data_IF_967743869100
#
_entry.id   IF_967743869100
#
_cell.length_a   1.000
_cell.length_b   1.000
_cell.length_c   1.000
_cell.angle_alpha   90.00
_cell.angle_beta   90.00
_cell.angle_gamma   90.00
#
_symmetry.space_group_name_H-M   'P 1'
#
loop_
_entity.id
_entity.type
_entity.pdbx_description
1 polymer ?
#
# COMPACT_ATOMS: atom_id res chain seq x y z
N UNK A 1 -15.69 -19.23 -5.00
CA UNK A 1 -14.55 -18.73 -4.91
C UNK A 1 -13.87 -17.82 -5.14
N UNK A 2 -15.07 -16.82 -6.12
CA UNK A 2 -14.79 -15.48 -7.26
C UNK A 2 -15.40 -14.80 -6.12
N UNK A 3 -16.32 -14.05 -5.16
CA UNK A 3 -17.01 -13.39 -4.58
C UNK A 3 -15.56 -11.83 -4.14
N UNK A 4 -14.72 -12.81 -3.34
CA UNK A 4 -13.89 -11.86 -2.47
C UNK A 4 -12.82 -10.45 -3.11
N UNK A 5 -12.33 -11.26 -4.58
CA UNK A 5 -11.75 -10.80 -4.94
C UNK A 5 -12.59 -9.20 -6.11
N UNK A 6 -14.06 -9.66 -6.27
CA UNK A 6 -14.88 -8.70 -6.64
C UNK A 6 -15.04 -7.56 -5.69
N UNK A 7 -15.55 -7.95 -4.37
CA UNK A 7 -15.90 -7.25 -3.42
C UNK A 7 -15.04 -6.55 -2.99
N UNK A 8 -13.21 -7.14 -3.49
CA UNK A 8 -12.60 -6.20 -3.24
C UNK A 8 -12.19 -5.04 -3.82
N UNK A 9 -12.57 -5.11 -4.98
CA UNK A 9 -12.01 -4.65 -6.69
C UNK A 9 -13.50 -3.48 -6.04
N UNK A 10 -14.63 -3.87 -6.08
CA UNK A 10 -15.79 -2.42 -5.94
C UNK A 10 -15.85 -1.92 -4.50
N UNK A 11 -15.02 -1.86 -3.68
CA UNK A 11 -14.30 -1.29 -2.49
C UNK A 11 -13.22 -0.32 -2.75
N UNK A 12 -12.59 -1.01 -3.65
CA UNK A 12 -11.35 0.21 -3.99
C UNK A 12 -11.78 1.22 -4.73
N UNK A 13 -12.78 0.59 -5.75
CA UNK A 13 -13.56 1.52 -6.71
C UNK A 13 -14.04 3.09 -5.89
N UNK A 14 -14.74 2.31 -5.14
CA UNK A 14 -15.58 3.63 -4.24
C UNK A 14 -14.28 4.80 -3.66
N UNK A 15 -13.04 4.35 -3.06
CA UNK A 15 -12.25 4.87 -2.28
C UNK A 15 -11.19 5.30 -3.53
N UNK A 16 -11.09 5.24 -5.19
CA UNK A 16 -10.52 6.09 -5.66
C UNK A 16 -10.88 7.85 -6.18
N UNK A 17 -12.26 8.32 -5.59
CA UNK A 17 -11.90 9.61 -5.47
C UNK A 17 -11.26 10.57 -4.41
N UNK A 18 -10.99 9.61 -3.30
CA UNK A 18 -10.45 9.96 -2.10
C UNK A 18 -8.49 9.67 -2.36
N UNK A 19 -8.71 8.86 -3.23
CA UNK A 19 -7.04 8.19 -3.47
C UNK A 19 -6.34 9.68 -4.01
N UNK A 20 -6.72 10.84 -4.92
CA UNK A 20 -6.05 11.65 -5.51
C UNK A 20 -5.60 12.45 -4.17
N UNK A 21 -6.34 12.04 -3.11
CA UNK A 21 -5.77 13.04 -1.46
C UNK A 21 -4.31 12.34 -1.12
N UNK A 22 -4.52 11.22 -1.31
CA UNK A 22 -3.78 10.44 -0.63
C UNK A 22 -2.33 10.16 -1.25
N UNK A 23 -1.14 10.42 -0.36
CA UNK A 23 -0.15 9.70 -1.09
C UNK A 23 0.03 8.24 -1.07
N UNK A 24 0.18 7.75 -2.14
CA UNK A 24 0.73 6.19 -2.17
C UNK A 24 1.91 5.76 -2.42
N UNK A 25 2.48 5.32 -1.48
CA UNK A 25 4.18 4.84 -2.05
C UNK A 25 3.92 3.32 -1.52
N UNK A 26 5.43 2.90 -2.06
CA UNK A 26 5.41 1.38 -2.08
C UNK A 26 7.05 1.06 -0.76
N UNK A 27 6.87 0.34 0.26
CA UNK A 27 7.77 0.45 1.32
C UNK A 27 7.59 -1.01 2.05
N UNK A 28 8.41 -1.64 2.07
CA UNK A 28 8.99 -3.23 2.95
C UNK A 28 8.09 -2.87 4.51
N UNK A 29 7.75 -3.91 4.93
CA UNK A 29 7.14 -4.32 6.38
C UNK A 29 8.49 -4.13 6.86
N UNK A 30 9.21 -3.59 7.99
CA UNK A 30 10.20 -4.21 8.97
C UNK A 30 9.74 -5.24 9.75
N UNK A 31 10.94 -5.80 10.66
CA UNK A 31 11.18 -6.61 11.47
C UNK A 31 9.93 -6.38 12.92
N UNK A 32 9.04 -5.63 13.16
CA UNK A 32 8.48 -5.04 13.96
C UNK A 32 7.00 -4.58 13.58
N UNK A 33 6.74 -5.23 12.19
CA UNK A 33 5.67 -4.80 11.47
C UNK A 33 5.24 -3.30 11.02
N UNK A 34 6.29 -2.44 11.60
CA UNK A 34 6.53 -1.08 11.35
C UNK A 34 6.72 -0.72 9.98
N UNK A 35 6.10 0.16 9.20
CA UNK A 35 6.31 1.00 7.99
C UNK A 35 6.63 2.74 7.97
N UNK A 36 7.61 2.29 7.17
CA UNK A 36 8.22 3.98 7.39
C UNK A 36 7.65 4.75 5.83
N UNK A 37 7.56 5.98 5.96
CA UNK A 37 7.24 7.00 5.10
C UNK A 37 8.77 7.52 4.83
N UNK A 38 8.98 7.51 3.61
CA UNK A 38 9.94 8.44 2.86
C UNK A 38 9.69 9.54 3.29
N UNK A 39 10.81 10.70 3.35
CA UNK A 39 10.83 11.81 3.52
C UNK A 39 10.21 12.61 2.69
N UNK A 40 10.81 12.43 1.26
CA UNK A 40 9.95 12.72 0.07
C UNK A 40 8.36 13.08 0.29
N UNK A 41 8.07 11.63 0.88
CA UNK A 41 6.68 12.09 0.55
C UNK A 41 5.68 12.34 1.85
N UNK A 42 6.60 12.08 2.97
CA UNK A 42 6.39 12.74 4.32
C UNK A 42 6.22 14.47 3.88
N UNK A 43 6.86 15.14 2.90
CA UNK A 43 7.23 16.74 2.95
C UNK A 43 5.86 16.74 1.77
N UNK A 44 6.13 15.87 0.61
CA UNK A 44 5.06 16.00 -0.22
C UNK A 44 3.15 15.91 0.17
N UNK A 45 3.30 15.17 1.09
CA UNK A 45 1.66 15.64 1.93
C UNK A 45 1.52 16.44 2.79
N UNK A 46 3.14 16.76 3.04
CA UNK A 46 2.45 18.04 4.20
C UNK A 46 2.73 17.00 5.82
N UNK A 47 3.34 16.32 5.90
CA UNK A 47 2.60 15.31 7.43
C UNK A 47 4.46 15.31 8.47
N UNK A 48 3.51 16.38 9.57
CA UNK A 48 4.55 16.78 10.93
C UNK A 48 4.08 15.59 11.79
N UNK A 49 5.20 16.19 12.89
CA UNK A 49 5.03 15.27 13.91
C UNK A 49 3.66 15.90 14.77
N UNK A 50 2.91 15.13 15.21
CA UNK A 50 1.95 15.11 16.26
C UNK A 50 0.52 15.42 15.07
N UNK A 51 0.85 14.42 13.90
CA UNK A 51 -0.57 14.71 13.09
C UNK A 51 -1.24 13.16 13.00
N UNK A 52 -2.75 13.51 12.83
CA UNK A 52 -3.25 12.41 13.13
C UNK A 52 -3.20 11.90 10.89
N UNK A 53 -2.86 10.36 11.33
CA UNK A 53 -2.92 10.05 9.59
C UNK A 53 -4.00 8.59 9.27
N UNK A 54 -4.50 8.55 8.56
CA UNK A 54 -5.25 7.13 8.10
C UNK A 54 -4.33 6.46 7.21
N UNK A 55 -4.21 5.00 7.80
CA UNK A 55 -3.36 4.35 6.81
C UNK A 55 -4.25 3.29 5.82
N UNK A 56 -4.04 2.64 4.82
CA UNK A 56 -4.32 1.82 3.91
C UNK A 56 -3.42 0.99 3.49
N UNK A 57 -3.20 -0.11 3.91
CA UNK A 57 -2.15 -1.49 3.87
C UNK A 57 -2.69 -2.75 2.34
N UNK A 58 -2.35 -2.60 1.31
CA UNK A 58 -2.64 -3.39 0.33
C UNK A 58 -1.38 -4.32 0.12
N UNK A 59 -1.23 -5.37 0.33
CA UNK A 59 -0.68 -6.61 0.23
C UNK A 59 -0.42 -6.75 -0.94
N UNK A 60 1.26 -6.51 -1.41
CA UNK A 60 1.75 -7.11 -2.85
C UNK A 60 2.65 -8.33 -2.77
N UNK A 61 1.84 -9.17 -3.29
CA UNK A 61 2.35 -10.40 -3.61
C UNK A 61 4.04 -9.96 -3.58
N UNK A 62 5.11 -10.93 -2.87
CA UNK A 62 6.48 -11.25 -3.18
C UNK A 62 6.57 -12.02 -4.36
N UNK A 63 6.91 -11.41 -5.76
CA UNK A 63 7.41 -12.56 -6.65
C UNK A 63 8.41 -13.02 -5.80
N UNK A 64 7.46 -14.62 -6.31
CA UNK A 64 8.11 -15.67 -5.77
C UNK A 64 9.28 -15.84 -6.48
N UNK A 65 10.48 -15.89 -6.22
CA UNK A 65 11.99 -16.05 -6.89
C UNK A 65 11.28 -17.92 -7.30
N UNK A 66 10.64 -17.80 -8.31
CA UNK A 66 10.40 -19.27 -8.71
C UNK A 66 10.60 -18.66 -10.62
N UNK A 67 12.11 -18.71 -10.90
CA UNK A 67 12.37 -19.07 -11.71
C UNK A 67 13.22 -20.32 -11.79
N UNK A 68 12.41 -21.56 -11.91
CA UNK A 68 12.50 -23.11 -12.36
C UNK A 68 13.00 -22.66 -13.24
N UNK A 69 14.29 -22.34 -14.13
CA UNK A 69 15.09 -22.95 -15.36
C UNK A 69 14.89 -24.38 -15.61
N UNK A 70 13.74 -24.21 -16.50
CA UNK A 70 13.36 -25.52 -16.86
C UNK A 70 14.23 -26.33 -18.17
N UNK A 71 15.28 -26.89 -17.83
CA UNK A 71 15.98 -27.89 -19.16
C UNK A 71 16.61 -27.07 -19.59
#
# INVERSE_FOLDING_TARGET
>A
MQSKSMDTMFSLGQLIPNFMNWGAYKTSVGSNGRISIPEAERTALGLKEGDLVQVIVLPLEKKSKNREVKK
#
